data_IF_040608214731
#
_entry.id   IF_040608214731
#
_cell.length_a   1.000
_cell.length_b   1.000
_cell.length_c   1.000
_cell.angle_alpha   90.00
_cell.angle_beta   90.00
_cell.angle_gamma   90.00
#
_symmetry.space_group_name_H-M   'P 1'
#
loop_
_entity.id
_entity.type
_entity.pdbx_description
1 polymer ?
#
# COMPACT_ATOMS: atom_id res chain seq x y z
N UNK A 1 4.63 -9.05 -14.66
CA UNK A 1 4.05 -8.89 -12.85
C UNK A 1 4.13 -7.53 -13.33
N UNK A 2 2.83 -6.61 -12.49
CA UNK A 2 2.74 -5.26 -12.42
C UNK A 2 2.99 -4.87 -10.96
N UNK A 3 2.87 -5.11 -10.05
CA UNK A 3 3.22 -5.62 -8.65
C UNK A 3 4.44 -6.09 -7.89
N UNK A 4 4.98 -5.94 -9.38
CA UNK A 4 6.94 -6.26 -8.67
C UNK A 4 7.41 -4.82 -7.86
N UNK A 5 7.83 -5.28 -6.68
CA UNK A 5 9.19 -4.68 -6.21
C UNK A 5 9.85 -3.70 -6.99
N UNK A 6 10.43 -2.20 -7.10
CA UNK A 6 11.24 -1.97 -8.16
C UNK A 6 12.22 -1.84 -7.64
N UNK A 7 13.63 -2.21 -8.44
CA UNK A 7 14.89 -2.99 -8.88
C UNK A 7 15.61 -2.02 -7.67
N UNK A 8 15.59 -1.16 -7.54
CA UNK A 8 16.45 -0.65 -6.49
C UNK A 8 15.88 -0.38 -4.72
N UNK A 9 14.68 -1.15 -4.68
CA UNK A 9 14.35 -1.44 -3.13
C UNK A 9 15.89 -1.81 -2.59
N UNK A 10 16.23 -1.35 -1.34
CA UNK A 10 16.63 -1.76 -0.41
C UNK A 10 15.94 -2.88 -0.16
N UNK A 11 16.44 -4.54 0.60
CA UNK A 11 15.98 -5.96 0.96
C UNK A 11 15.70 -5.20 2.89
N UNK A 12 14.49 -4.82 3.38
CA UNK A 12 14.06 -4.94 5.08
C UNK A 12 14.19 -6.43 5.27
N UNK A 13 14.90 -6.39 6.51
CA UNK A 13 14.87 -7.65 7.38
C UNK A 13 15.42 -8.81 5.96
N UNK A 14 16.56 -8.66 5.66
CA UNK A 14 16.65 -9.77 4.80
C UNK A 14 16.05 -9.88 3.68
N UNK A 15 14.84 -9.81 3.51
CA UNK A 15 13.82 -9.86 2.91
C UNK A 15 13.60 -8.75 1.95
N UNK A 16 12.13 -9.07 0.65
CA UNK A 16 11.54 -8.09 0.14
C UNK A 16 10.77 -7.27 0.88
N UNK A 17 10.85 -5.70 0.77
CA UNK A 17 10.11 -5.37 1.47
C UNK A 17 8.20 -5.54 1.84
N UNK A 18 8.01 -5.98 0.43
CA UNK A 18 6.68 -6.50 0.27
C UNK A 18 6.18 -7.25 0.98
N UNK A 19 6.92 -8.40 1.15
CA UNK A 19 7.22 -9.70 1.89
C UNK A 19 6.44 -9.72 4.03
N UNK A 20 6.88 -8.24 4.39
CA UNK A 20 6.61 -7.77 5.64
C UNK A 20 5.05 -7.94 5.46
N UNK A 21 4.52 -7.75 4.46
CA UNK A 21 2.87 -7.90 4.61
C UNK A 21 2.83 -9.70 3.89
N UNK A 22 1.61 -10.76 4.97
CA UNK A 22 1.07 -11.48 4.58
C UNK A 22 0.55 -12.04 3.45
N UNK A 23 0.96 -13.03 2.84
CA UNK A 23 0.23 -12.97 1.00
C UNK A 23 -1.27 -12.93 1.03
N UNK A 24 -2.11 -12.99 1.74
CA UNK A 24 -3.46 -13.19 1.93
C UNK A 24 -4.02 -11.33 2.13
N UNK A 25 -3.40 -10.85 2.97
CA UNK A 25 -3.68 -9.92 3.18
C UNK A 25 -2.78 -8.79 1.49
N UNK A 26 -1.70 -9.15 1.04
CA UNK A 26 -1.70 -8.24 -0.48
C UNK A 26 -2.22 -8.37 -1.41
N UNK A 27 -2.56 -10.39 -1.56
CA UNK A 27 -4.21 -10.15 -3.01
C UNK A 27 -5.09 -9.52 -2.53
N UNK A 28 -5.74 -9.12 -1.05
CA UNK A 28 -7.11 -8.89 -0.84
C UNK A 28 -6.34 -6.80 -1.18
N UNK A 29 -5.03 -6.31 -1.11
CA UNK A 29 -5.25 -5.01 -1.18
C UNK A 29 -5.10 -4.71 -2.48
N UNK A 30 -4.67 -5.91 -3.75
CA UNK A 30 -4.55 -5.47 -5.19
C UNK A 30 -5.40 -5.84 -5.61
N UNK A 31 -6.94 -6.57 -4.82
CA UNK A 31 -8.17 -6.51 -5.50
C UNK A 31 -9.21 -5.76 -5.17
N UNK A 32 -8.62 -4.53 -4.10
CA UNK A 32 -9.36 -3.40 -3.73
C UNK A 32 -9.71 -2.26 -4.49
N UNK A 33 -10.54 -1.85 -4.84
CA UNK A 33 -11.04 -0.92 -5.67
C UNK A 33 -10.07 0.13 -5.81
N UNK A 34 -9.75 0.86 -4.67
CA UNK A 34 -8.56 1.39 -4.46
C UNK A 34 -7.26 1.53 -4.90
N UNK A 35 -6.63 0.21 -4.81
CA UNK A 35 -5.59 0.19 -5.47
C UNK A 35 -5.54 0.12 -6.81
N UNK A 36 -6.66 -0.50 -7.60
CA UNK A 36 -6.56 -0.65 -9.11
C UNK A 36 -6.80 0.92 -9.76
N UNK A 37 -7.62 1.83 -9.01
CA UNK A 37 -7.93 3.15 -9.41
C UNK A 37 -7.43 4.07 -9.09
N UNK A 38 -6.54 3.96 -7.65
CA UNK A 38 -5.72 5.10 -7.40
C UNK A 38 -4.43 5.01 -6.94
N UNK A 39 -4.08 3.56 -6.66
CA UNK A 39 -2.35 2.83 -6.70
C UNK A 39 -1.82 2.60 -7.76
N UNK A 40 -2.16 2.51 -8.95
CA UNK A 40 -1.78 1.89 -9.82
C UNK A 40 -0.42 3.36 -10.69
N UNK A 41 0.47 2.53 -10.46
CA UNK A 41 2.09 3.36 -11.01
C UNK A 41 1.53 4.59 -10.61
N UNK A 42 1.73 4.44 -8.74
CA UNK A 42 1.69 5.70 -7.62
C UNK A 42 3.24 5.90 -7.41
N UNK A 43 4.07 7.10 -8.24
CA UNK A 43 5.11 7.76 -7.71
C UNK A 43 5.22 8.02 -6.13
N UNK A 44 6.54 8.02 -5.32
CA UNK A 44 6.47 8.71 -4.08
C UNK A 44 6.01 10.08 -3.87
N UNK A 45 5.98 10.97 -4.83
CA UNK A 45 5.72 12.77 -4.38
C UNK A 45 4.13 12.24 -4.79
N UNK A 46 3.17 11.39 -5.88
CA UNK A 46 1.96 11.20 -5.33
C UNK A 46 1.67 10.75 -4.28
N UNK A 47 2.43 9.80 -3.89
CA UNK A 47 2.07 8.66 -2.86
C UNK A 47 1.49 10.15 -1.43
N UNK A 48 2.38 11.18 -1.43
CA UNK A 48 1.83 12.69 -0.27
C UNK A 48 0.44 13.02 -0.25
N UNK A 49 0.45 13.00 -1.76
CA UNK A 49 -1.22 14.24 -1.96
C UNK A 49 -2.25 13.28 -1.37
N UNK A 50 -1.79 11.85 -1.91
CA UNK A 50 -2.90 10.40 -1.37
C UNK A 50 -3.15 10.62 -0.39
N UNK A 51 -1.98 10.78 0.46
CA UNK A 51 -1.99 11.15 1.69
C UNK A 51 -2.81 11.47 2.54
N UNK A 52 -2.82 12.81 2.35
CA UNK A 52 -2.89 14.24 2.73
C UNK A 52 -4.74 14.04 2.61
N UNK A 53 -5.32 13.59 1.36
CA UNK A 53 -6.58 12.95 1.26
C UNK A 53 -7.26 12.01 2.55
N UNK A 54 -5.99 11.16 2.78
CA UNK A 54 -7.08 10.06 4.04
C UNK A 54 -7.06 11.33 5.30
N UNK A 55 -7.96 11.78 5.51
CA UNK A 55 -8.45 12.38 6.53
C UNK A 55 -9.09 11.35 7.76
N UNK A 56 -8.40 10.51 7.98
CA UNK A 56 -8.84 9.58 9.32
C UNK A 56 -7.25 9.06 9.47
N UNK A 57 -6.55 10.35 10.44
CA UNK A 57 -5.34 9.38 11.41
C UNK A 57 -5.86 8.96 12.45
N UNK A 58 -7.74 9.14 13.16
CA UNK A 58 -8.04 8.84 14.35
C UNK A 58 -9.22 7.83 13.88
N UNK A 59 -8.30 6.13 14.05
CA UNK A 59 -9.06 4.78 13.43
C UNK A 59 -9.90 4.38 14.95
N UNK A 60 -11.57 4.36 14.84
CA UNK A 60 -12.45 3.55 15.60
C UNK A 60 -11.82 2.12 15.48
N UNK A 61 -11.98 1.23 16.10
CA UNK A 61 -11.20 0.13 15.87
C UNK A 61 -12.09 -1.01 15.36
N UNK A 62 -12.88 -0.80 14.37
CA UNK A 62 -14.20 -1.46 13.57
C UNK A 62 -13.89 -1.27 11.90
N UNK A 63 -12.90 -0.23 11.66
CA UNK A 63 -13.20 0.27 9.77
C UNK A 63 -11.56 0.58 9.88
N UNK A 64 -10.73 -0.76 9.58
CA UNK A 64 -9.14 -0.44 9.05
C UNK A 64 -9.93 -0.35 7.61
N UNK A 65 -10.01 0.60 6.92
CA UNK A 65 -10.43 0.98 5.56
C UNK A 65 -9.29 -0.16 4.56
N UNK A 66 -10.01 -0.41 3.44
CA UNK A 66 -8.76 -0.73 2.34
C UNK A 66 -8.17 0.24 2.07
N UNK A 67 -8.10 1.74 1.78
CA UNK A 67 -7.26 2.90 1.58
C UNK A 67 -6.21 3.12 2.53
N UNK A 68 -6.25 3.07 3.65
CA UNK A 68 -5.20 3.52 4.92
C UNK A 68 -3.95 1.37 4.38
N UNK A 69 -4.41 0.58 4.13
CA UNK A 69 -4.08 -0.73 3.83
C UNK A 69 -3.45 -0.52 3.03
N UNK A 70 -3.90 -0.15 1.91
CA UNK A 70 -3.22 0.06 0.52
C UNK A 70 -1.89 0.73 0.28
N UNK A 71 -2.08 2.45 1.01
CA UNK A 71 -1.18 3.41 0.86
C UNK A 71 0.08 2.87 1.89
N UNK A 72 -0.16 2.46 3.21
CA UNK A 72 0.60 1.96 3.66
C UNK A 72 1.73 0.51 3.03
N UNK A 73 1.12 -0.03 2.36
CA UNK A 73 2.05 -0.97 1.20
C UNK A 73 2.64 -0.45 0.72
N UNK A 74 2.43 0.49 0.03
CA UNK A 74 3.57 1.36 -1.03
C UNK A 74 4.46 1.98 -0.98
N UNK A 75 4.45 2.32 0.82
CA UNK A 75 5.71 3.11 1.51
C UNK A 75 6.61 1.81 2.15
#
# INVERSE_FOLDING_TARGET
MVNRTVKDAHSIHGTNPQYLVEKIIRTRIYESKYWKEECFGLTAELVVDKAMELSAIYCPPKALNSRFRSLAFIL
#
